data_IF_968902654616
#
_entry.id   IF_968902654616
#
_cell.length_a   1.000
_cell.length_b   1.000
_cell.length_c   1.000
_cell.angle_alpha   90.00
_cell.angle_beta   90.00
_cell.angle_gamma   90.00
#
_symmetry.space_group_name_H-M   'P 1'
#
loop_
_entity.id
_entity.type
_entity.pdbx_description
1 polymer ?
#
# COMPACT_ATOMS: atom_id res chain seq x y z
N UNK A 1 -6.51 15.95 -33.64
CA UNK A 1 -4.99 15.46 -32.94
C UNK A 1 -4.68 13.65 -32.76
N UNK A 2 -3.41 13.47 -33.52
CA UNK A 2 -3.05 12.01 -33.63
C UNK A 2 -3.57 11.36 -31.85
N UNK A 3 -3.50 10.42 -32.09
CA UNK A 3 -3.50 9.37 -31.21
C UNK A 3 -2.25 8.77 -30.85
N UNK A 4 -1.51 8.19 -29.74
CA UNK A 4 -0.53 7.22 -29.91
C UNK A 4 -0.86 6.26 -28.40
N UNK A 5 -0.74 5.09 -29.49
CA UNK A 5 -0.57 3.87 -28.30
C UNK A 5 1.05 3.50 -28.06
N UNK A 6 0.92 3.10 -26.91
CA UNK A 6 2.61 2.97 -26.71
C UNK A 6 2.11 1.75 -25.40
N UNK A 7 2.88 0.56 -25.52
CA UNK A 7 3.29 -0.27 -24.72
C UNK A 7 4.15 0.06 -23.79
N UNK A 8 3.85 -0.21 -22.19
CA UNK A 8 4.49 0.56 -21.33
C UNK A 8 5.94 -1.16 -21.16
N UNK A 9 6.32 -1.51 -21.38
CA UNK A 9 7.27 -2.71 -20.89
C UNK A 9 7.73 -3.10 -19.66
N UNK A 10 7.94 -1.67 -18.95
CA UNK A 10 8.29 -1.49 -17.76
C UNK A 10 7.01 -1.93 -16.53
N UNK A 11 6.15 -1.69 -17.12
CA UNK A 11 4.76 -1.58 -16.14
C UNK A 11 3.98 -3.35 -16.16
N UNK A 12 4.01 -4.08 -15.74
CA UNK A 12 3.75 -4.76 -15.66
C UNK A 12 2.61 -5.44 -14.65
N UNK A 13 1.85 -6.55 -14.64
CA UNK A 13 0.84 -6.65 -13.10
C UNK A 13 1.74 -7.26 -12.10
N UNK A 14 2.78 -7.67 -12.16
CA UNK A 14 3.59 -7.79 -11.47
C UNK A 14 5.30 -7.61 -11.62
N UNK A 15 5.79 -7.19 -10.36
CA UNK A 15 5.31 -7.16 -8.79
C UNK A 15 4.44 -5.81 -8.38
N UNK A 16 4.01 -5.84 -7.42
CA UNK A 16 2.86 -4.89 -7.08
C UNK A 16 3.56 -3.42 -7.29
N UNK A 17 4.93 -3.09 -6.93
CA UNK A 17 5.59 -1.76 -7.64
C UNK A 17 5.04 -1.27 -9.17
N UNK A 18 5.23 -2.59 -9.90
CA UNK A 18 4.95 -2.02 -11.32
C UNK A 18 3.29 -2.53 -11.74
N UNK A 19 2.44 -2.86 -11.13
CA UNK A 19 1.08 -2.12 -11.17
C UNK A 19 0.60 -1.09 -10.81
N UNK A 20 1.11 -0.64 -9.20
CA UNK A 20 1.02 0.40 -8.93
C UNK A 20 1.76 1.86 -9.99
N UNK A 21 2.94 1.26 -10.73
CA UNK A 21 3.57 2.70 -11.23
C UNK A 21 2.67 3.13 -12.41
N UNK A 22 2.05 1.60 -13.60
CA UNK A 22 1.19 1.61 -13.90
C UNK A 22 0.09 2.66 -14.16
N UNK A 23 -0.30 2.67 -13.17
CA UNK A 23 -1.98 3.33 -12.50
C UNK A 23 -1.12 4.68 -12.14
N UNK A 24 -0.43 5.18 -11.47
CA UNK A 24 0.76 6.05 -11.57
C UNK A 24 0.88 6.70 -12.87
N UNK A 25 1.30 6.27 -13.43
CA UNK A 25 1.60 6.84 -15.23
C UNK A 25 0.24 7.14 -15.82
N UNK A 26 -0.89 6.21 -16.15
CA UNK A 26 -1.79 6.93 -15.78
C UNK A 26 -2.48 7.69 -15.67
N UNK A 27 -2.54 8.16 -14.18
CA UNK A 27 -2.98 9.38 -13.42
C UNK A 27 -2.50 10.56 -13.45
N UNK A 28 -0.96 10.87 -13.42
CA UNK A 28 -0.33 11.88 -13.85
C UNK A 28 -0.38 12.07 -15.62
N UNK A 29 -0.16 11.45 -16.30
CA UNK A 29 -0.78 11.81 -17.56
C UNK A 29 -2.00 12.35 -17.65
N UNK A 30 -3.29 11.39 -17.45
CA UNK A 30 -4.83 12.19 -17.31
C UNK A 30 -4.72 13.49 -16.56
N UNK A 31 -4.17 13.55 -15.47
CA UNK A 31 -4.51 14.57 -14.69
C UNK A 31 -3.56 15.87 -15.56
N UNK A 32 -2.40 15.91 -15.74
CA UNK A 32 -1.69 16.90 -16.20
C UNK A 32 -1.33 17.28 -17.25
N UNK A 33 -1.43 16.10 -18.25
CA UNK A 33 -0.65 16.42 -19.70
C UNK A 33 -1.91 16.10 -20.67
N UNK A 34 -2.84 15.02 -20.56
CA UNK A 34 -4.46 14.28 -21.57
C UNK A 34 -5.27 14.11 -20.52
N UNK A 35 -6.10 15.14 -20.28
CA UNK A 35 -7.36 14.23 -20.03
C UNK A 35 -7.77 13.42 -20.09
N UNK A 36 -7.65 12.85 -21.67
CA UNK A 36 -8.35 11.96 -22.77
C UNK A 36 -7.42 10.41 -22.58
N UNK A 37 -6.37 10.32 -21.69
CA UNK A 37 -5.72 9.69 -21.85
C UNK A 37 -6.18 8.37 -21.08
N UNK A 38 -6.19 6.83 -22.21
CA UNK A 38 -6.63 5.58 -21.61
C UNK A 38 -5.38 4.67 -21.10
N UNK A 39 -5.97 4.10 -20.29
CA UNK A 39 -5.45 2.72 -19.98
C UNK A 39 -5.72 1.26 -19.67
N UNK A 40 -5.14 0.24 -20.25
CA UNK A 40 -5.06 -0.91 -19.93
C UNK A 40 -4.27 -2.16 -20.25
N UNK A 41 -4.71 -3.24 -19.54
CA UNK A 41 -3.55 -4.39 -19.81
C UNK A 41 -3.78 -5.32 -21.01
N UNK A 42 -2.92 -5.48 -21.64
CA UNK A 42 -2.81 -6.85 -22.59
C UNK A 42 -1.33 -7.05 -22.53
N UNK A 43 -1.18 -8.40 -22.94
CA UNK A 43 0.10 -9.28 -22.79
C UNK A 43 1.41 -9.05 -21.98
N UNK A 44 0.87 -8.82 -20.30
CA UNK A 44 1.75 -8.52 -19.15
C UNK A 44 2.36 -7.27 -19.45
N UNK A 45 1.83 -6.87 -20.14
CA UNK A 45 2.05 -5.04 -19.91
C UNK A 45 1.04 -3.95 -20.12
N UNK A 46 1.23 -2.72 -19.15
CA UNK A 46 0.19 -1.51 -19.58
C UNK A 46 0.28 -0.97 -20.86
N UNK A 47 -0.84 -0.73 -21.59
CA UNK A 47 -1.13 0.23 -22.59
C UNK A 47 -1.27 1.28 -22.09
N UNK A 48 -0.88 2.37 -22.72
CA UNK A 48 -0.96 3.62 -22.67
C UNK A 48 -1.82 4.37 -24.00
N UNK A 49 -2.69 4.70 -24.24
CA UNK A 49 -3.47 5.68 -25.13
C UNK A 49 -3.02 7.36 -24.96
N UNK A 50 -2.44 8.16 -25.51
CA UNK A 50 -2.34 9.46 -25.27
C UNK A 50 -2.46 10.42 -26.68
N UNK A 51 -2.21 11.83 -26.54
CA UNK A 51 -2.11 12.27 -27.43
C UNK A 51 0.12 12.88 -27.67
N UNK A 52 0.55 12.48 -26.43
CA UNK A 52 1.60 12.26 -26.33
C UNK A 52 2.34 11.16 -27.21
N UNK A 53 3.09 11.68 -28.09
CA UNK A 53 4.52 10.20 -28.53
C UNK A 53 5.11 10.12 -27.86
N UNK A 54 6.58 9.51 -28.16
CA UNK A 54 7.44 8.24 -27.13
C UNK A 54 8.04 9.46 -26.09
N UNK A 55 9.00 10.07 -27.32
CA UNK A 55 9.65 11.57 -26.73
C UNK A 55 8.98 12.19 -26.23
N UNK A 56 7.97 13.00 -25.97
CA UNK A 56 6.79 13.82 -25.01
C UNK A 56 6.38 13.20 -24.16
N UNK A 57 6.29 11.80 -24.06
CA UNK A 57 5.90 11.13 -22.84
C UNK A 57 6.94 10.91 -21.81
N UNK A 58 8.13 11.03 -22.15
CA UNK A 58 9.50 10.59 -21.55
C UNK A 58 9.51 12.54 -21.24
N UNK A 59 9.88 13.12 -21.63
CA UNK A 59 9.94 14.27 -21.61
C UNK A 59 9.05 15.15 -20.58
N UNK A 60 7.33 14.75 -20.49
CA UNK A 60 6.61 14.92 -19.44
C UNK A 60 6.88 14.89 -17.95
N UNK A 61 7.83 13.44 -17.97
CA UNK A 61 8.07 13.11 -16.53
C UNK A 61 9.37 13.50 -16.21
N UNK A 62 10.36 13.97 -17.15
CA UNK A 62 11.65 14.56 -16.98
C UNK A 62 11.86 15.73 -17.01
N UNK A 63 10.14 16.89 -17.01
CA UNK A 63 10.45 18.51 -17.04
C UNK A 63 9.42 19.10 -16.46
N UNK A 64 7.90 18.08 -17.12
CA UNK A 64 6.60 18.71 -16.76
C UNK A 64 5.82 18.19 -15.87
N UNK A 65 5.95 17.09 -14.93
CA UNK A 65 5.50 16.85 -14.32
C UNK A 65 5.43 17.19 -12.64
N UNK A 66 4.56 17.13 -12.30
CA UNK A 66 4.50 17.93 -10.41
C UNK A 66 3.71 17.01 -10.01
N UNK A 67 4.76 16.31 -8.74
CA UNK A 67 4.84 15.43 -7.93
C UNK A 67 3.36 15.77 -6.91
N UNK A 68 2.76 15.03 -6.39
CA UNK A 68 1.68 14.72 -5.59
C UNK A 68 2.17 15.20 -4.12
N UNK A 69 1.55 16.10 -3.47
CA UNK A 69 2.48 16.33 -1.94
C UNK A 69 2.22 15.14 -0.85
N UNK A 70 2.57 14.35 -0.93
CA UNK A 70 2.30 13.28 -0.59
C UNK A 70 3.48 13.53 0.84
N UNK A 71 2.59 13.76 2.13
CA UNK A 71 3.37 14.10 3.79
C UNK A 71 3.03 13.19 4.41
N UNK A 72 3.09 12.85 5.57
CA UNK A 72 2.99 12.03 6.68
C UNK A 72 3.26 12.51 8.16
N UNK A 73 2.71 13.67 8.05
CA UNK A 73 3.14 14.49 9.75
C UNK A 73 2.88 13.46 10.61
N UNK A 74 2.07 12.65 10.98
CA UNK A 74 1.98 11.45 11.45
C UNK A 74 3.07 10.57 12.39
N UNK A 75 3.49 9.87 11.40
CA UNK A 75 5.07 9.73 11.43
C UNK A 75 5.87 9.85 11.69
N UNK A 76 6.84 9.32 12.73
CA UNK A 76 7.62 10.03 13.22
C UNK A 76 9.02 9.83 12.47
N UNK A 77 8.87 8.82 10.99
CA UNK A 77 10.22 8.92 10.22
C UNK A 77 9.88 9.98 9.04
N UNK A 78 8.78 10.71 8.70
CA UNK A 78 8.65 11.14 7.80
C UNK A 78 9.51 12.39 7.67
N UNK A 79 10.18 13.00 8.93
CA UNK A 79 10.81 13.99 8.56
C UNK A 79 10.65 15.19 9.37
N UNK A 80 9.35 15.04 9.81
CA UNK A 80 8.87 16.71 10.63
C UNK A 80 8.89 16.62 12.18
N UNK A 81 9.64 15.57 12.98
CA UNK A 81 9.54 15.39 14.37
C UNK A 81 11.33 15.46 14.42
N UNK A 82 12.08 15.94 13.31
CA UNK A 82 14.00 15.71 13.37
C UNK A 82 14.33 16.34 12.52
N UNK A 83 15.69 16.03 12.12
CA UNK A 83 16.47 16.46 11.02
C UNK A 83 15.82 15.58 9.76
N UNK A 84 15.22 15.98 8.87
CA UNK A 84 14.86 15.65 8.20
C UNK A 84 15.38 16.13 6.57
N UNK A 85 16.50 15.50 5.76
CA UNK A 85 17.40 17.01 4.89
C UNK A 85 16.89 16.60 3.74
N UNK A 86 15.90 15.51 3.51
CA UNK A 86 14.82 15.73 2.24
C UNK A 86 13.23 16.43 2.13
N UNK A 87 13.27 16.02 3.47
CA UNK A 87 12.19 17.28 3.77
C UNK A 87 12.29 18.62 3.50
N UNK A 88 13.62 19.48 3.88
CA UNK A 88 13.82 20.12 4.22
C UNK A 88 14.22 20.75 3.04
N UNK A 89 14.90 20.15 2.11
CA UNK A 89 14.84 20.70 0.72
C UNK A 89 14.21 20.94 -0.17
N UNK A 90 13.16 19.15 0.14
CA UNK A 90 11.69 20.21 -0.94
C UNK A 90 11.32 21.77 -0.05
N UNK A 91 11.02 21.32 0.95
CA UNK A 91 10.25 22.78 1.80
C UNK A 91 11.17 24.21 1.01
N UNK A 92 12.76 24.19 1.06
CA UNK A 92 13.53 25.36 0.29
C UNK A 92 13.28 25.22 -0.85
N UNK A 93 12.58 24.09 -2.07
CA UNK A 93 12.99 24.31 -3.46
C UNK A 93 12.51 25.61 -3.69
N UNK A 94 12.35 26.41 -4.80
CA UNK A 94 12.37 27.33 -5.82
C UNK A 94 11.64 27.06 -7.23
N UNK A 95 11.68 25.62 -7.48
CA UNK A 95 11.33 25.04 -8.84
C UNK A 95 9.71 25.37 -8.46
N UNK A 96 8.77 25.73 -9.76
CA UNK A 96 7.62 25.82 -9.57
C UNK A 96 6.81 24.24 -9.66
N UNK A 97 7.65 23.06 -10.20
CA UNK A 97 7.23 21.87 -10.37
C UNK A 97 6.76 21.48 -8.97
N UNK A 98 7.93 21.87 -8.13
CA UNK A 98 7.45 21.57 -6.67
C UNK A 98 6.35 22.07 -5.59
N UNK A 99 5.86 23.17 -6.04
CA UNK A 99 4.97 24.35 -5.49
C UNK A 99 4.06 23.18 -4.55
N UNK A 100 2.88 22.46 -5.03
CA UNK A 100 2.14 21.53 -4.21
C UNK A 100 2.64 21.04 -3.33
N UNK A 101 4.06 20.34 -3.82
CA UNK A 101 4.61 19.60 -3.06
C UNK A 101 5.19 20.76 -1.65
N UNK A 102 5.40 21.98 -1.65
CA UNK A 102 5.48 22.64 -0.48
C UNK A 102 4.88 23.20 0.43
N UNK A 103 3.71 23.63 -0.39
CA UNK A 103 2.55 24.15 0.55
C UNK A 103 1.90 22.60 1.25
N UNK A 104 2.35 21.27 0.90
CA UNK A 104 1.79 19.97 1.97
C UNK A 104 2.55 20.13 3.36
N UNK A 105 3.84 20.43 2.54
CA UNK A 105 4.91 20.31 3.61
C UNK A 105 4.21 21.55 4.69
N UNK A 106 4.59 22.59 4.24
CA UNK A 106 3.36 23.84 5.02
C UNK A 106 2.33 23.93 5.73
N UNK A 107 1.56 23.34 5.28
CA UNK A 107 0.24 22.23 6.12
C UNK A 107 0.16 21.67 6.51
N UNK A 108 1.53 20.38 6.64
CA UNK A 108 1.73 19.64 7.97
C UNK A 108 2.55 20.32 9.09
N UNK A 109 3.18 20.98 8.41
CA UNK A 109 4.29 21.47 9.62
C UNK A 109 3.54 22.74 10.25
N UNK A 110 2.45 23.76 10.27
CA UNK A 110 1.35 24.31 10.99
C UNK A 110 0.62 23.20 12.06
N UNK A 111 0.74 22.21 11.59
CA UNK A 111 -0.70 21.06 12.39
C UNK A 111 0.45 20.44 13.25
N UNK A 112 2.24 20.50 13.28
CA UNK A 112 3.02 19.78 13.96
C UNK A 112 3.89 20.30 15.29
N UNK A 113 3.62 22.19 15.00
CA UNK A 113 4.42 22.72 15.92
C UNK A 113 4.22 22.71 17.05
N UNK A 114 2.55 22.57 17.41
CA UNK A 114 2.60 22.36 18.88
C UNK A 114 2.85 20.96 19.37
N UNK A 115 2.60 19.95 18.79
CA UNK A 115 2.86 18.87 19.00
C UNK A 115 4.78 18.67 19.16
N UNK A 116 4.82 18.92 18.37
CA UNK A 116 6.72 19.37 18.57
C UNK A 116 6.91 19.81 19.93
N UNK A 117 6.69 20.60 20.36
CA UNK A 117 7.00 21.83 21.31
C UNK A 117 6.62 21.10 22.87
N UNK A 118 5.44 20.56 22.55
CA UNK A 118 4.81 19.16 23.73
C UNK A 118 5.97 17.80 23.95
N UNK A 119 6.40 17.75 22.94
CA UNK A 119 7.15 16.26 22.90
C UNK A 119 8.77 17.34 23.12
N UNK A 120 9.20 18.03 22.97
CA UNK A 120 10.40 18.95 23.75
C UNK A 120 10.05 19.13 25.20
N UNK A 121 8.64 19.56 25.64
CA UNK A 121 9.01 19.69 26.94
C UNK A 121 9.07 18.76 28.12
N UNK A 122 7.94 17.04 27.27
CA UNK A 122 8.12 15.70 27.87
C UNK A 122 9.69 15.81 28.05
N UNK A 123 11.01 15.64 26.93
CA UNK A 123 11.82 15.35 26.82
C UNK A 123 13.18 16.35 27.78
N UNK A 124 12.75 17.77 27.98
CA UNK A 124 13.60 18.85 28.65
C UNK A 124 12.92 18.06 30.30
N UNK A 125 12.19 17.40 30.86
CA UNK A 125 11.63 17.39 31.69
C UNK A 125 12.49 15.52 32.00
N UNK A 126 12.21 15.01 31.16
CA UNK A 126 13.13 13.71 31.19
C UNK A 126 14.49 13.48 31.13
N UNK A 127 14.90 15.07 30.56
CA UNK A 127 16.48 15.21 30.51
C UNK A 127 17.14 15.60 31.72
N UNK A 128 16.35 16.04 32.76
CA UNK A 128 16.80 16.46 34.12
C UNK A 128 17.30 15.15 34.87
N UNK A 129 16.26 13.92 34.59
CA UNK A 129 16.79 12.85 35.51
C UNK A 129 18.24 11.94 34.31
N UNK A 130 18.76 12.52 33.43
CA UNK A 130 19.23 11.88 32.64
C UNK A 130 21.02 12.47 32.84
N UNK A 131 21.02 13.64 33.31
CA UNK A 131 22.06 14.11 33.80
C UNK A 131 23.29 14.15 34.07
N UNK A 132 24.43 14.49 33.02
CA UNK A 132 25.54 13.81 33.80
C UNK A 132 26.40 13.95 34.60
N UNK A 133 26.10 14.84 35.58
CA UNK A 133 26.36 15.46 36.66
C UNK A 133 25.76 14.38 38.10
N UNK A 134 24.80 13.73 37.90
CA UNK A 134 23.83 13.06 38.59
C UNK A 134 24.38 11.67 39.13
N UNK A 135 24.12 11.56 40.35
CA UNK A 135 24.26 10.27 41.39
C UNK A 135 23.42 9.41 41.01
N UNK A 136 23.75 8.15 41.04
CA UNK A 136 22.43 7.36 40.79
C UNK A 136 21.32 7.21 42.29
N UNK A 137 21.49 7.52 42.49
CA UNK A 137 20.72 7.80 44.00
C UNK A 137 20.38 9.12 44.21
N UNK A 138 20.20 10.25 43.29
CA UNK A 138 20.02 11.32 43.20
C UNK A 138 19.08 10.92 42.34
N UNK A 139 19.61 10.51 40.77
CA UNK A 139 18.73 10.57 39.97
C UNK A 139 17.43 9.36 40.36
N UNK A 140 17.11 8.51 41.67
CA UNK A 140 16.26 7.54 41.95
C UNK A 140 15.23 8.78 42.95
N UNK A 141 16.15 9.79 43.62
CA UNK A 141 14.89 10.42 44.59
C UNK A 141 14.55 11.57 43.36
N UNK A 142 15.08 12.03 42.77
CA UNK A 142 14.39 13.29 41.15
C UNK A 142 13.18 11.92 40.46
N UNK A 143 12.73 11.04 40.04
CA UNK A 143 12.32 10.57 39.60
C UNK A 143 11.16 9.73 41.15
N UNK A 144 11.76 9.67 42.42
CA UNK A 144 10.52 9.53 43.16
C UNK A 144 9.38 10.64 43.62
N UNK A 145 10.18 11.92 43.52
CA UNK A 145 10.09 13.04 44.02
C UNK A 145 8.39 13.70 42.83
N UNK A 146 7.44 13.91 43.85
CA UNK A 146 5.60 14.11 43.27
C UNK A 146 5.73 15.19 42.15
N UNK A 147 6.68 16.30 42.53
CA UNK A 147 6.68 17.61 41.36
C UNK A 147 7.13 16.87 39.98
N UNK A 148 7.94 16.08 40.21
CA UNK A 148 8.79 15.37 39.08
C UNK A 148 7.74 14.90 38.46
N UNK A 149 7.06 13.62 39.00
CA UNK A 149 5.96 12.92 38.04
C UNK A 149 4.73 13.47 37.61
N UNK A 150 4.59 14.89 38.70
CA UNK A 150 3.22 15.69 38.20
C UNK A 150 3.94 16.15 36.71
N UNK A 151 4.70 16.90 37.25
CA UNK A 151 5.16 17.43 35.73
C UNK A 151 4.97 16.87 34.19
N UNK A 152 5.37 15.77 34.61
CA UNK A 152 5.89 14.81 33.35
C UNK A 152 4.56 14.11 33.09
N UNK A 153 3.76 13.64 34.08
CA UNK A 153 2.30 13.22 33.89
C UNK A 153 1.53 14.06 32.70
N UNK A 154 1.21 15.62 33.33
CA UNK A 154 0.73 16.53 32.72
C UNK A 154 1.43 17.24 31.31
N UNK A 155 2.76 17.10 30.96
CA UNK A 155 3.38 17.17 29.91
C UNK A 155 3.50 15.78 28.66
N UNK A 156 3.16 14.66 29.67
CA UNK A 156 3.22 13.66 28.55
C UNK A 156 1.66 13.13 28.24
N UNK A 157 0.63 14.03 29.13
CA UNK A 157 -1.05 14.14 28.97
C UNK A 157 -1.09 14.91 27.92
N UNK A 158 -0.66 15.82 27.97
CA UNK A 158 -0.69 16.99 26.70
C UNK A 158 -0.12 16.48 25.40
N UNK A 159 0.82 15.99 25.40
CA UNK A 159 1.45 15.65 23.98
C UNK A 159 0.57 14.00 23.48
N UNK A 160 -0.14 13.57 24.23
CA UNK A 160 -0.54 12.47 24.20
C UNK A 160 -2.00 12.57 23.43
N UNK A 161 -2.76 14.01 24.00
CA UNK A 161 -3.96 14.74 23.44
C UNK A 161 -3.69 15.16 21.88
N UNK A 162 -2.53 16.01 21.95
CA UNK A 162 -2.12 16.56 20.59
C UNK A 162 -2.01 15.86 19.45
N UNK A 163 -1.11 14.87 19.87
CA UNK A 163 -0.71 13.65 19.13
C UNK A 163 -2.17 13.19 18.37
N UNK A 164 -3.20 12.40 19.42
CA UNK A 164 -4.26 11.72 19.14
C UNK A 164 -5.15 12.40 18.09
N UNK A 165 -5.10 14.18 18.15
CA UNK A 165 -5.88 14.97 17.56
C UNK A 165 -5.38 15.63 15.94
N UNK A 166 -3.78 15.01 15.97
CA UNK A 166 -3.15 15.24 14.44
C UNK A 166 -3.82 14.82 13.30
N UNK A 167 -4.24 13.78 13.47
CA UNK A 167 -4.57 12.65 12.19
C UNK A 167 -6.44 13.38 12.20
N UNK A 168 -7.17 13.35 12.99
CA UNK A 168 -8.39 14.50 13.03
C UNK A 168 -8.44 15.47 11.83
N UNK A 169 -7.21 16.10 12.97
CA UNK A 169 -7.08 17.79 12.47
C UNK A 169 -6.71 17.75 11.06
N UNK A 170 -5.57 16.87 10.39
CA UNK A 170 -5.26 16.57 8.86
C UNK A 170 -6.46 16.50 8.17
N UNK A 171 -7.69 15.42 8.56
CA UNK A 171 -8.94 15.34 7.73
C UNK A 171 -9.62 16.59 8.11
N UNK A 172 -9.88 17.38 8.78
CA UNK A 172 -10.62 18.57 9.14
C UNK A 172 -10.09 19.73 7.98
N UNK A 173 -8.72 19.81 8.40
CA UNK A 173 -8.13 21.12 7.39
C UNK A 173 -7.86 20.50 5.64
N UNK A 174 -7.21 19.36 5.67
CA UNK A 174 -7.19 19.13 4.34
C UNK A 174 -7.89 18.75 3.40
N UNK A 175 -7.11 19.18 2.30
CA UNK A 175 -8.52 19.48 0.98
C UNK A 175 -7.36 18.91 -0.64
N UNK A 176 -8.35 18.76 -1.70
CA UNK A 176 -7.17 18.90 -2.80
C UNK A 176 -6.28 17.07 -2.47
N UNK A 177 -4.92 17.55 -3.19
CA UNK A 177 -4.38 16.23 -3.30
C UNK A 177 -3.73 15.55 -2.22
N UNK A 178 -3.55 16.66 -0.92
CA UNK A 178 -2.85 16.86 0.12
C UNK A 178 -3.90 15.67 1.22
N UNK A 179 -5.00 15.26 0.74
CA UNK A 179 -6.25 14.84 1.48
C UNK A 179 -6.36 13.64 0.64
N UNK A 180 -6.17 13.41 -0.86
CA UNK A 180 -5.92 12.07 -1.49
C UNK A 180 -5.12 10.98 -1.22
N UNK A 181 -4.06 11.66 -0.30
CA UNK A 181 -3.30 10.75 -0.36
C UNK A 181 -3.09 10.15 1.33
N UNK A 182 -4.40 11.37 2.35
CA UNK A 182 -4.24 11.00 3.79
C UNK A 182 -5.29 9.85 3.58
N UNK A 183 -6.34 9.88 2.38
CA UNK A 183 -7.19 9.19 2.31
C UNK A 183 -7.06 7.85 1.75
N UNK A 184 -5.74 7.45 1.05
CA UNK A 184 -5.30 6.27 0.60
C UNK A 184 -4.66 5.84 1.72
N UNK A 185 -4.06 6.67 2.96
CA UNK A 185 -3.13 5.91 3.72
C UNK A 185 -3.78 4.96 5.32
N UNK A 186 -4.63 6.49 5.47
CA UNK A 186 -5.49 5.78 6.72
C UNK A 186 -6.88 5.93 6.63
N UNK A 187 -7.97 5.26 7.52
CA UNK A 187 -8.82 5.43 7.82
C UNK A 187 -9.21 6.05 8.95
N UNK A 188 -10.34 7.44 9.38
CA UNK A 188 -10.71 7.27 10.93
C UNK A 188 -11.97 6.10 11.33
N UNK A 189 -12.18 5.71 11.91
CA UNK A 189 -13.07 4.91 13.06
C UNK A 189 -14.17 5.86 13.67
N UNK A 190 -14.95 5.21 13.68
CA UNK A 190 -16.31 5.72 14.62
C UNK A 190 -15.89 6.35 15.90
N UNK A 191 -15.07 5.61 16.57
CA UNK A 191 -14.24 6.37 17.67
C UNK A 191 -13.11 7.50 17.47
N UNK A 192 -12.94 7.83 16.55
CA UNK A 192 -11.86 8.76 15.85
C UNK A 192 -10.38 7.95 15.89
N UNK A 193 -10.50 6.78 16.24
CA UNK A 193 -8.59 5.69 15.50
C UNK A 193 -8.46 5.77 14.43
N UNK A 194 -7.38 5.75 13.84
CA UNK A 194 -7.24 5.64 12.90
C UNK A 194 -6.74 3.76 12.43
N UNK A 195 -7.32 3.36 10.97
CA UNK A 195 -6.83 2.21 10.82
C UNK A 195 -6.24 2.36 9.69
N UNK A 196 -5.07 1.52 9.07
CA UNK A 196 -4.29 1.80 8.17
C UNK A 196 -4.05 0.20 7.66
N UNK A 197 -4.93 0.87 6.02
CA UNK A 197 -4.93 -0.16 4.97
C UNK A 197 -3.42 -0.75 4.96
N UNK A 198 -3.49 -2.04 4.72
CA UNK A 198 -2.03 -3.06 4.18
C UNK A 198 -1.32 -2.44 3.18
N UNK A 199 -1.79 -2.19 2.11
CA UNK A 199 -1.26 -1.49 0.72
C UNK A 199 -0.50 -0.18 1.21
N UNK A 200 -0.51 0.48 2.20
CA UNK A 200 0.52 1.77 2.73
C UNK A 200 1.10 1.64 3.92
N UNK A 201 1.20 0.16 4.68
CA UNK A 201 1.27 -0.43 6.16
C UNK A 201 0.54 0.66 7.22
N UNK A 202 1.61 1.17 7.74
CA UNK A 202 1.06 1.72 9.05
C UNK A 202 0.88 3.22 8.99
N UNK A 203 0.24 3.78 7.95
CA UNK A 203 0.01 4.97 7.29
C UNK A 203 1.46 5.52 6.35
N UNK A 204 1.58 4.97 5.69
CA UNK A 204 2.73 5.26 4.72
C UNK A 204 4.37 4.71 5.45
N UNK A 205 3.84 3.80 6.31
CA UNK A 205 5.26 3.14 6.93
C UNK A 205 5.01 1.70 6.82
N UNK A 206 6.08 1.16 6.13
CA UNK A 206 6.99 -0.33 6.20
C UNK A 206 7.77 -0.45 7.28
N UNK A 207 7.48 -1.06 8.10
CA UNK A 207 8.86 -1.15 9.55
C UNK A 207 9.28 0.26 9.78
N UNK A 208 10.68 0.39 9.35
CA UNK A 208 11.66 1.83 9.81
C UNK A 208 11.73 2.29 8.44
N UNK A 209 10.75 1.99 7.82
CA UNK A 209 10.40 2.45 6.15
C UNK A 209 9.39 3.72 6.12
N UNK A 210 10.31 5.07 5.98
CA UNK A 210 8.81 5.76 5.86
C UNK A 210 8.97 5.97 4.52
N UNK A 211 7.26 5.87 3.65
CA UNK A 211 7.61 6.03 2.08
C UNK A 211 7.07 7.53 1.83
N UNK A 212 6.60 8.56 2.67
CA UNK A 212 6.95 10.33 2.24
C UNK A 212 8.28 10.51 2.47
N UNK A 213 8.90 10.10 3.41
CA UNK A 213 10.44 11.02 3.42
C UNK A 213 11.30 10.03 2.17
N UNK A 214 11.22 8.73 1.80
CA UNK A 214 11.47 7.96 0.26
C UNK A 214 11.50 8.79 -0.37
N UNK A 215 9.80 9.09 -0.63
CA UNK A 215 9.30 10.00 -1.72
C UNK A 215 10.48 11.08 -2.07
N UNK A 216 10.61 11.89 -0.71
CA UNK A 216 11.36 13.27 -0.78
C UNK A 216 12.69 12.62 -1.46
N UNK A 217 13.53 11.70 -0.64
CA UNK A 217 14.74 11.59 -1.23
C UNK A 217 14.92 10.94 -2.87
N UNK A 218 14.00 10.26 -3.19
CA UNK A 218 14.17 9.48 -4.71
C UNK A 218 13.40 11.02 -5.59
N UNK A 219 13.04 11.82 -4.83
CA UNK A 219 12.59 12.92 -5.61
C UNK A 219 13.86 13.91 -6.22
N UNK A 220 14.62 13.70 -5.24
CA UNK A 220 16.23 14.76 -4.70
C UNK A 220 17.57 13.66 -5.61
N UNK A 221 16.84 12.39 -6.04
CA UNK A 221 18.06 11.68 -6.91
C UNK A 221 17.27 11.82 -8.18
N UNK A 222 15.97 12.11 -8.63
CA UNK A 222 15.78 12.35 -10.38
C UNK A 222 16.21 14.13 -10.12
N UNK A 223 15.87 15.08 -9.30
CA UNK A 223 15.59 16.24 -9.65
C UNK A 223 16.39 17.01 -8.71
N UNK A 224 16.79 18.30 -9.25
CA UNK A 224 17.44 19.24 -8.67
C UNK A 224 16.59 20.07 -7.85
N UNK A 225 16.10 18.99 -6.50
CA UNK A 225 14.75 19.55 -5.99
C UNK A 225 15.47 21.12 -5.15
N UNK A 226 16.10 21.12 -4.48
CA UNK A 226 16.54 22.89 -3.88
C UNK A 226 16.99 23.68 -4.76
N UNK A 227 17.49 23.79 -6.57
CA UNK A 227 17.69 24.77 -7.30
C UNK A 227 16.57 24.55 -8.01
N UNK A 228 17.03 24.52 -9.28
CA UNK A 228 16.52 24.47 -10.67
C UNK A 228 15.29 23.71 -10.65
N UNK A 229 15.29 22.28 -10.42
CA UNK A 229 14.14 21.50 -10.30
C UNK A 229 14.36 20.78 -11.94
N UNK A 230 15.78 21.07 -12.25
CA UNK A 230 15.72 20.42 -13.36
C UNK A 230 16.38 19.02 -13.32
N UNK A 231 16.43 18.32 -14.07
CA UNK A 231 16.56 16.81 -14.50
C UNK A 231 17.75 16.36 -14.07
N UNK A 232 18.63 15.46 -12.67
CA UNK A 232 19.38 15.29 -12.90
C UNK A 232 20.06 13.75 -14.10
N UNK A 233 22.05 13.81 -14.16
CA UNK A 233 21.99 13.09 -15.61
C UNK A 233 21.44 11.61 -15.68
N UNK A 234 21.11 11.07 -14.67
CA UNK A 234 20.85 9.77 -14.83
C UNK A 234 19.49 9.23 -14.95
N UNK A 235 18.42 10.75 -14.61
CA UNK A 235 16.97 10.63 -14.70
C UNK A 235 16.41 10.43 -15.54
N UNK A 236 16.72 10.59 -17.26
CA UNK A 236 16.15 9.93 -18.31
C UNK A 236 16.59 8.18 -18.34
N UNK A 237 17.72 7.66 -18.01
CA UNK A 237 17.60 6.55 -17.82
C UNK A 237 16.74 5.85 -17.06
N UNK A 238 16.54 6.36 -15.62
CA UNK A 238 15.72 5.74 -14.36
C UNK A 238 13.95 5.94 -15.28
N UNK A 239 13.86 7.26 -16.04
CA UNK A 239 12.27 7.06 -16.75
C UNK A 239 12.18 6.29 -17.81
N UNK A 240 12.88 5.96 -18.60
CA UNK A 240 12.97 5.47 -20.10
C UNK A 240 12.61 3.67 -19.27
N UNK A 241 13.48 3.51 -18.50
CA UNK A 241 13.57 2.19 -17.59
C UNK A 241 12.39 1.76 -16.73
N UNK A 242 11.65 3.13 -16.08
CA UNK A 242 10.79 2.88 -15.45
C UNK A 242 9.38 2.66 -16.87
N UNK A 243 9.43 3.20 -17.85
CA UNK A 243 8.29 3.18 -18.95
C UNK A 243 8.67 2.25 -20.03
N UNK A 244 9.49 1.93 -20.47
CA UNK A 244 9.78 1.17 -21.52
C UNK A 244 10.20 -0.30 -20.73
N UNK A 245 10.97 -0.58 -19.88
CA UNK A 245 11.54 -1.22 -19.48
C UNK A 245 13.22 -1.36 -20.21
N UNK A 246 13.54 -0.41 -20.73
CA UNK A 246 15.11 -0.17 -21.75
C UNK A 246 16.30 -0.36 -20.01
N UNK A 247 17.22 -1.17 -20.12
CA UNK A 247 18.12 -1.24 -19.34
C UNK A 247 18.68 0.24 -19.08
N UNK A 248 19.20 0.38 -17.22
CA UNK A 248 19.59 1.34 -16.70
C UNK A 248 20.76 1.19 -16.02
N UNK A 249 21.89 1.70 -16.24
CA UNK A 249 23.19 1.70 -15.98
C UNK A 249 23.50 1.76 -14.33
N UNK A 250 22.13 2.31 -13.39
CA UNK A 250 22.85 2.76 -12.23
C UNK A 250 21.47 2.68 -11.09
N UNK A 251 20.76 1.65 -11.01
CA UNK A 251 19.89 1.62 -9.66
C UNK A 251 20.62 1.90 -8.53
N UNK A 252 20.07 2.64 -7.54
CA UNK A 252 20.20 2.78 -6.43
C UNK A 252 19.93 2.12 -5.39
N UNK A 253 20.90 1.74 -4.83
CA UNK A 253 21.04 0.98 -3.64
C UNK A 253 20.08 1.86 -2.23
N UNK A 254 18.92 1.00 -2.02
CA UNK A 254 17.89 2.06 -1.14
C UNK A 254 16.96 0.74 -0.84
N UNK A 255 15.98 1.08 0.19
CA UNK A 255 15.05 0.16 0.51
C UNK A 255 13.99 0.40 -0.23
N UNK A 256 13.75 -0.72 -0.78
CA UNK A 256 12.75 -1.12 -1.73
C UNK A 256 11.30 -1.21 -1.06
N UNK A 257 10.75 -1.01 0.03
CA UNK A 257 10.16 -1.45 0.88
C UNK A 257 9.04 -2.80 0.65
N UNK A 258 8.01 -3.09 0.66
CA UNK A 258 6.53 -4.05 -0.10
C UNK A 258 7.16 -4.30 -1.03
N UNK A 259 6.81 -3.37 -2.06
CA UNK A 259 6.15 -3.28 -3.29
C UNK A 259 6.60 -4.05 -4.09
N UNK A 260 8.25 -4.49 -4.01
CA UNK A 260 9.15 -4.71 -5.24
C UNK A 260 9.89 -6.21 -4.29
N UNK A 261 9.55 -7.21 -3.92
CA UNK A 261 10.31 -8.31 -3.16
C UNK A 261 11.41 -8.52 -4.10
N UNK A 262 11.55 -8.81 -5.12
CA UNK A 262 12.64 -8.74 -5.99
C UNK A 262 13.92 -8.03 -6.09
N UNK A 263 13.44 -6.86 -6.06
CA UNK A 263 14.62 -5.87 -5.55
C UNK A 263 15.16 -5.88 -4.16
N UNK A 264 14.60 -6.27 -3.35
CA UNK A 264 14.69 -6.13 -1.67
C UNK A 264 16.35 -6.55 -1.29
N UNK A 265 17.05 -7.36 -2.09
CA UNK A 265 18.86 -7.73 -1.88
C UNK A 265 18.51 -9.08 -1.07
N UNK A 266 19.39 -9.66 -0.53
CA UNK A 266 19.60 -10.89 -0.30
C UNK A 266 20.51 -11.70 -0.39
N UNK A 267 20.33 -12.96 -0.14
CA UNK A 267 20.98 -14.21 -0.60
C UNK A 267 21.10 -14.48 -1.77
N UNK A 268 21.76 -14.94 -3.26
CA UNK A 268 21.81 -15.38 -4.43
C UNK A 268 21.02 -13.37 -5.16
N UNK A 269 21.14 -12.73 -4.76
CA UNK A 269 20.36 -11.17 -5.41
C UNK A 269 21.33 -10.86 -6.15
N UNK A 270 22.36 -11.36 -6.46
CA UNK A 270 22.92 -11.24 -7.42
C UNK A 270 24.32 -12.14 -7.78
N UNK A 271 25.94 -11.85 -8.70
CA UNK A 271 26.71 -12.86 -9.03
C UNK A 271 27.05 -13.20 -8.06
N UNK A 272 27.43 -12.85 -6.58
CA UNK A 272 28.06 -12.97 -5.32
C UNK A 272 26.83 -13.57 -4.50
N UNK A 273 27.37 -13.66 -3.46
CA UNK A 273 26.81 -15.10 -2.24
C UNK A 273 25.54 -14.13 -2.03
N UNK A 274 25.57 -12.38 -1.37
CA UNK A 274 24.65 -11.41 -1.27
C UNK A 274 24.87 -10.39 -2.15
N UNK A 275 23.09 -9.52 -2.20
CA UNK A 275 23.38 -8.84 -3.10
C UNK A 275 22.72 -7.80 -1.97
N UNK A 276 22.73 -6.29 -2.68
CA UNK A 276 22.38 -4.99 -1.64
C UNK A 276 20.80 -4.79 -2.18
N UNK A 277 19.92 -4.31 -1.74
CA UNK A 277 19.02 -3.94 -2.56
C UNK A 277 18.86 -2.83 -3.25
N UNK A 278 18.18 -3.23 -4.53
CA UNK A 278 18.10 -1.73 -5.99
C UNK A 278 16.79 -1.57 -5.94
N UNK A 279 16.74 0.05 -6.33
CA UNK A 279 15.96 0.32 -6.74
C UNK A 279 15.98 1.33 -7.96
N UNK A 280 15.04 2.23 -8.69
CA UNK A 280 14.63 2.74 -9.70
C UNK A 280 14.05 3.56 -8.61
N UNK A 281 14.75 4.79 -9.02
CA UNK A 281 14.30 6.25 -8.03
C UNK A 281 12.35 6.32 -8.61
N UNK A 282 12.25 6.34 -9.82
CA UNK A 282 11.45 6.56 -11.12
C UNK A 282 10.14 5.44 -10.33
N UNK A 283 10.65 4.39 -10.55
CA UNK A 283 9.48 3.11 -9.99
C UNK A 283 8.73 3.77 -8.88
N UNK A 284 9.61 4.00 -7.64
CA UNK A 284 9.61 4.46 -6.58
C UNK A 284 8.57 5.17 -6.30
N UNK A 285 8.84 6.78 -7.15
CA UNK A 285 7.88 7.60 -7.29
C UNK A 285 6.33 7.95 -8.16
N UNK A 286 6.33 7.02 -8.67
CA UNK A 286 5.03 6.41 -10.05
C UNK A 286 4.56 5.42 -9.30
N UNK A 287 5.32 4.87 -8.39
CA UNK A 287 4.67 3.88 -7.83
C UNK A 287 3.86 4.05 -6.74
N UNK A 288 4.15 5.39 -6.20
CA UNK A 288 3.20 5.81 -4.72
C UNK A 288 2.34 6.72 -5.78
N UNK A 289 2.67 7.50 -6.39
CA UNK A 289 1.86 8.24 -6.94
C UNK A 289 0.47 7.36 -7.38
N UNK A 290 0.41 6.10 -8.14
CA UNK A 290 -0.29 5.00 -8.52
C UNK A 290 -1.25 4.79 -7.04
N UNK A 291 -0.39 4.57 -6.03
CA UNK A 291 -1.21 4.24 -4.91
C UNK A 291 -2.63 5.11 -4.34
N UNK A 292 -1.69 6.59 -4.64
CA UNK A 292 -3.16 7.58 -4.56
C UNK A 292 -4.85 7.01 -4.74
N UNK A 293 -4.73 6.27 -6.06
CA UNK A 293 -5.65 5.81 -6.30
C UNK A 293 -6.72 4.84 -5.40
N UNK A 294 -5.96 4.14 -4.50
CA UNK A 294 -6.71 3.60 -3.34
C UNK A 294 -6.73 4.07 -2.41
N UNK A 295 -8.23 4.64 -2.23
CA UNK A 295 -8.79 5.48 -1.32
C UNK A 295 -9.06 4.28 -0.08
N UNK A 296 -8.69 4.47 1.09
CA UNK A 296 -9.21 3.85 2.00
C UNK A 296 -10.60 3.94 2.48
N UNK A 297 -11.00 2.96 3.14
CA UNK A 297 -12.61 2.48 4.14
C UNK A 297 -12.50 1.56 4.91
N UNK A 298 -13.40 1.76 5.58
CA UNK A 298 -13.68 0.75 6.72
C UNK A 298 -14.85 -0.39 6.32
N UNK A 299 -14.43 -1.73 6.82
CA UNK A 299 -15.05 -2.61 6.96
C UNK A 299 -15.64 -3.36 8.27
N UNK A 300 -17.04 -3.19 8.45
CA UNK A 300 -17.40 -4.06 10.01
C UNK A 300 -17.20 -6.12 9.19
N UNK A 301 -16.86 -6.39 10.25
CA UNK A 301 -16.80 -7.75 10.11
C UNK A 301 -18.28 -7.76 11.03
N UNK A 302 -19.28 -8.96 10.46
CA UNK A 302 -20.58 -9.34 10.79
C UNK A 302 -20.93 -9.82 12.67
N UNK A 303 -19.59 -10.01 13.26
CA UNK A 303 -19.92 -10.16 14.39
C UNK A 303 -19.78 -8.94 15.27
N UNK A 304 -20.52 -9.07 16.39
CA UNK A 304 -21.45 -7.75 16.78
C UNK A 304 -20.33 -7.45 17.58
N UNK A 305 -19.15 -7.68 17.96
CA UNK A 305 -17.92 -7.16 19.07
C UNK A 305 -16.70 -7.07 18.72
N UNK A 306 -16.47 -7.21 16.99
CA UNK A 306 -15.38 -6.88 16.54
C UNK A 306 -15.03 -5.43 15.68
N UNK A 307 -14.07 -4.64 16.35
CA UNK A 307 -13.60 -3.31 15.74
C UNK A 307 -13.66 -3.22 13.95
N UNK A 308 -14.10 -2.51 13.60
CA UNK A 308 -14.28 -1.73 12.22
C UNK A 308 -12.66 -2.12 11.69
N UNK A 309 -12.54 -2.65 10.67
CA UNK A 309 -10.88 -3.07 10.21
C UNK A 309 -10.87 -2.37 8.45
N UNK A 310 -9.70 -1.13 8.42
CA UNK A 310 -9.11 -0.55 7.19
C UNK A 310 -9.11 -1.32 6.02
N UNK A 311 -9.88 -0.86 4.91
CA UNK A 311 -9.45 -1.82 3.88
C UNK A 311 -9.30 -0.97 2.77
N UNK A 312 -8.57 -0.91 1.75
CA UNK A 312 -8.53 -0.40 0.64
C UNK A 312 -9.19 -1.38 -0.26
N UNK A 313 -9.94 -0.32 -1.67
CA UNK A 313 -10.26 -1.65 -2.78
C UNK A 313 -9.56 -2.75 -2.93
N UNK A 314 -11.01 -3.59 -2.84
CA UNK A 314 -10.43 -4.87 -3.61
C UNK A 314 -9.61 -5.60 -2.41
N UNK A 315 -9.46 -5.45 -1.02
CA UNK A 315 -9.02 -6.13 -0.06
C UNK A 315 -10.02 -6.87 0.47
N UNK A 316 -9.01 -8.20 1.14
CA UNK A 316 -9.71 -9.53 1.93
C UNK A 316 -8.77 -9.83 3.28
N UNK A 317 -10.06 -10.46 3.99
CA UNK A 317 -8.82 -10.49 5.37
C UNK A 317 -8.27 -11.06 4.96
N UNK A 318 -6.58 -11.84 5.88
CA UNK A 318 -6.00 -13.06 5.58
C UNK A 318 -6.54 -14.71 5.91
N UNK A 319 -6.54 -15.56 4.71
CA UNK A 319 -6.81 -16.98 4.83
C UNK A 319 -5.54 -17.51 4.69
N UNK A 320 -5.10 -18.44 5.80
CA UNK A 320 -4.19 -19.62 4.76
C UNK A 320 -4.19 -20.37 3.88
N UNK A 321 -5.51 -20.21 3.23
CA UNK A 321 -6.01 -20.72 2.61
C UNK A 321 -5.29 -20.30 0.67
N UNK A 322 -5.03 -21.30 -0.41
CA UNK A 322 -4.25 -20.80 -1.46
C UNK A 322 -3.56 -20.20 -1.47
N UNK A 323 -2.04 -19.81 -0.36
CA UNK A 323 -0.94 -19.63 -0.08
C UNK A 323 -0.37 -20.79 0.70
N UNK A 324 0.53 -21.98 0.13
CA UNK A 324 0.07 -23.21 0.84
C UNK A 324 1.98 -22.41 1.95
N UNK A 325 2.51 -21.70 1.57
CA UNK A 325 3.98 -21.20 2.08
C UNK A 325 3.81 -20.87 3.50
N UNK A 326 2.86 -19.96 3.85
CA UNK A 326 2.95 -19.32 5.04
C UNK A 326 3.26 -20.27 5.91
N UNK A 327 3.94 -19.55 7.14
CA UNK A 327 3.98 -20.53 8.72
C UNK A 327 2.46 -20.27 9.37
N UNK A 328 1.51 -20.67 10.01
CA UNK A 328 1.33 -20.31 10.91
C UNK A 328 1.07 -19.23 12.22
N UNK A 329 2.51 -18.51 12.43
CA UNK A 329 3.20 -17.76 12.92
C UNK A 329 3.45 -16.35 12.51
N UNK A 330 2.82 -16.22 11.17
CA UNK A 330 3.02 -15.15 10.45
C UNK A 330 1.63 -14.28 10.36
N UNK A 331 2.10 -12.47 10.61
CA UNK A 331 1.12 -11.82 11.16
C UNK A 331 0.67 -11.42 9.71
N UNK A 332 -0.26 -12.14 9.16
CA UNK A 332 -0.86 -11.78 7.86
C UNK A 332 -1.63 -10.66 7.81
N UNK A 333 -1.64 -9.49 6.77
CA UNK A 333 -2.14 -8.32 7.11
C UNK A 333 -3.40 -8.06 5.94
N UNK A 334 -3.42 -9.31 5.52
CA UNK A 334 -4.47 -9.20 4.40
C UNK A 334 -3.58 -9.70 2.73
N UNK A 335 -4.85 -10.09 1.98
CA UNK A 335 -4.85 -9.89 0.55
C UNK A 335 -4.96 -8.97 0.15
N UNK A 336 -4.73 -7.93 -1.25
CA UNK A 336 -4.86 -7.41 -2.06
C UNK A 336 -5.52 -7.29 -3.36
N UNK A 337 -6.17 -7.53 -3.56
CA UNK A 337 -6.75 -8.33 -5.24
C UNK A 337 -6.61 -6.88 -6.38
N UNK A 338 -5.53 -7.00 -7.44
CA UNK A 338 -5.19 -6.26 -8.37
C UNK A 338 -6.13 -6.09 -9.46
N UNK A 339 -7.17 -5.31 -10.00
CA UNK A 339 -7.84 -5.87 -11.12
C UNK A 339 -7.11 -5.44 -12.35
N UNK A 340 -7.42 -6.59 -12.97
CA UNK A 340 -6.83 -6.03 -14.77
C UNK A 340 -8.11 -5.97 -15.66
N UNK A 341 -7.91 -5.74 -16.33
CA UNK A 341 -8.96 -4.85 -17.55
C UNK A 341 -8.44 -5.07 -18.78
N UNK A 342 -8.74 -5.38 -20.06
CA UNK A 342 -8.40 -5.64 -21.37
C UNK A 342 -8.78 -4.02 -22.24
N UNK A 343 -9.85 -3.83 -21.39
CA UNK A 343 -10.75 -2.34 -22.49
C UNK A 343 -10.07 -1.02 -21.82
N UNK A 344 -9.77 0.11 -22.97
CA UNK A 344 -9.19 1.45 -22.77
C UNK A 344 -10.00 1.85 -21.74
N UNK A 345 -9.45 2.12 -20.47
CA UNK A 345 -10.46 3.28 -19.23
C UNK A 345 -9.43 4.41 -19.25
N UNK A 346 -10.44 5.59 -18.92
CA UNK A 346 -9.88 6.44 -19.04
C UNK A 346 -10.24 6.91 -17.02
N UNK A 347 -8.97 7.70 -16.69
CA UNK A 347 -8.88 8.08 -15.25
C UNK A 347 -10.40 8.10 -14.38
N UNK A 348 -11.51 8.67 -14.83
CA UNK A 348 -12.33 8.90 -14.61
C UNK A 348 -13.13 7.08 -13.96
N UNK A 349 -13.33 6.62 -15.11
CA UNK A 349 -13.63 5.23 -15.00
C UNK A 349 -12.84 4.52 -14.46
N UNK A 350 -11.43 4.23 -13.95
CA UNK A 350 -11.11 3.69 -13.14
C UNK A 350 -10.76 4.01 -11.88
N UNK A 351 -11.20 5.61 -11.45
CA UNK A 351 -11.36 6.23 -10.13
C UNK A 351 -13.01 5.23 -9.60
N UNK A 352 -13.90 5.59 -10.52
CA UNK A 352 -15.44 5.05 -10.47
C UNK A 352 -15.01 3.06 -9.94
N UNK A 353 -14.42 2.43 -10.65
CA UNK A 353 -14.29 0.86 -10.11
C UNK A 353 -13.47 0.63 -8.87
N UNK A 354 -12.58 1.93 -8.76
CA UNK A 354 -12.02 1.71 -7.83
C UNK A 354 -12.74 1.58 -6.07
N UNK A 355 -13.60 3.11 -6.02
CA UNK A 355 -14.73 3.10 -5.50
C UNK A 355 -15.59 2.94 -5.22
N UNK A 356 -15.81 1.64 -6.42
CA UNK A 356 -17.03 0.32 -6.45
C UNK A 356 -16.31 -0.76 -5.59
N UNK A 357 -14.72 -0.98 -5.64
CA UNK A 357 -14.10 -2.23 -5.56
C UNK A 357 -14.31 -3.10 -3.96
N UNK A 358 -15.60 -2.20 -3.17
CA UNK A 358 -15.75 -2.99 -2.15
C UNK A 358 -17.44 -4.92 -2.57
N UNK A 359 -16.33 -5.71 -2.73
CA UNK A 359 -17.04 -6.68 -2.85
C UNK A 359 -18.06 -7.21 -2.57
N UNK A 360 -19.57 -7.73 -2.96
CA UNK A 360 -20.58 -8.42 -2.50
C UNK A 360 -20.63 -9.63 -2.43
N UNK A 361 -21.25 -10.83 -1.69
CA UNK A 361 -21.77 -12.16 -2.26
C UNK A 361 -23.02 -11.99 -1.69
N UNK A 362 -24.10 -11.67 -2.13
CA UNK A 362 -25.06 -11.10 -1.98
C UNK A 362 -25.54 -10.33 -0.56
N UNK A 363 -26.34 -10.70 0.75
CA UNK A 363 -26.37 -9.87 1.29
C UNK A 363 -24.87 -9.34 2.27
N UNK A 364 -24.18 -10.33 1.98
CA UNK A 364 -22.85 -10.31 2.80
C UNK A 364 -21.73 -10.08 1.83
N UNK A 365 -20.69 -9.11 2.75
CA UNK A 365 -19.62 -8.45 2.55
C UNK A 365 -18.26 -9.90 1.93
N UNK A 366 -17.92 -9.53 0.57
CA UNK A 366 -16.64 -10.80 0.34
C UNK A 366 -15.38 -10.73 1.09
N UNK A 367 -15.61 -10.77 2.35
CA UNK A 367 -14.41 -10.48 3.37
C UNK A 367 -13.26 -11.40 3.58
N UNK A 368 -13.29 -12.38 2.33
CA UNK A 368 -12.61 -13.42 2.26
C UNK A 368 -11.90 -14.06 0.69
N UNK A 369 -10.39 -14.53 0.67
CA UNK A 369 -10.21 -14.95 -0.73
C UNK A 369 -11.35 -15.66 -1.15
N UNK A 370 -11.98 -16.90 -0.44
CA UNK A 370 -13.21 -17.70 -1.58
C UNK A 370 -14.22 -17.11 -1.75
N UNK A 371 -14.97 -16.22 -0.82
CA UNK A 371 -15.85 -15.44 -1.09
C UNK A 371 -15.72 -14.43 -2.21
N UNK A 372 -14.60 -13.80 -2.04
CA UNK A 372 -13.56 -13.08 -3.40
C UNK A 372 -14.15 -13.87 -4.63
N UNK A 373 -13.16 -15.11 -4.99
CA UNK A 373 -13.53 -16.04 -5.84
C UNK A 373 -14.79 -16.74 -6.28
N UNK A 374 -15.53 -16.61 -5.36
CA UNK A 374 -17.25 -16.99 -5.59
C UNK A 374 -17.77 -15.82 -6.32
N UNK A 375 -17.58 -14.40 -5.65
CA UNK A 375 -18.72 -13.41 -6.10
C UNK A 375 -17.64 -12.62 -7.78
N UNK A 376 -16.39 -13.04 -7.74
CA UNK A 376 -15.88 -13.05 -9.13
C UNK A 376 -16.36 -14.57 -10.29
N UNK A 377 -16.50 -15.43 -9.93
CA UNK A 377 -17.10 -16.50 -10.82
C UNK A 377 -18.26 -16.32 -10.90
N UNK A 378 -19.06 -15.70 -10.06
CA UNK A 378 -20.92 -15.72 -10.21
C UNK A 378 -21.23 -14.28 -11.20
N UNK A 379 -20.47 -13.17 -11.04
CA UNK A 379 -20.87 -12.18 -11.44
C UNK A 379 -19.66 -11.17 -12.68
N UNK A 380 -19.73 -12.98 -13.25
CA UNK A 380 -18.90 -12.96 -14.58
C UNK A 380 -19.45 -11.50 -15.53
N UNK A 381 -18.39 -10.67 -16.00
CA UNK A 381 -17.87 -9.71 -16.91
C UNK A 381 -18.80 -8.46 -16.58
N UNK A 382 -19.36 -8.13 -14.97
CA UNK A 382 -20.44 -6.98 -15.01
C UNK A 382 -19.73 -5.81 -14.33
N UNK A 383 -18.19 -5.57 -14.73
CA UNK A 383 -17.54 -4.48 -15.19
C UNK A 383 -16.66 -4.13 -15.53
N UNK A 384 -16.53 -5.25 -16.72
CA UNK A 384 -15.57 -4.89 -18.23
C UNK A 384 -13.45 -5.65 -17.34
N UNK A 385 -13.75 -6.05 -16.29
CA UNK A 385 -12.65 -7.16 -15.77
C UNK A 385 -12.03 -8.11 -16.40
N UNK A 386 -11.07 -8.24 -16.57
CA UNK A 386 -11.12 -9.64 -17.80
C UNK A 386 -9.84 -10.74 -16.44
N UNK A 387 -9.52 -10.02 -14.85
CA UNK A 387 -9.12 -11.08 -13.79
C UNK A 387 -8.21 -10.29 -12.91
N UNK A 388 -7.74 -10.61 -11.28
CA UNK A 388 -7.09 -9.69 -10.19
C UNK A 388 -6.25 -10.60 -10.55
N UNK A 389 -4.73 -9.99 -10.19
CA UNK A 389 -3.39 -10.22 -9.87
C UNK A 389 -3.79 -10.47 -8.10
N UNK A 390 -3.33 -11.34 -7.14
CA UNK A 390 -3.29 -11.72 -5.77
C UNK A 390 -2.25 -11.03 -5.58
N UNK A 391 -1.56 -10.22 -3.89
CA UNK A 391 -1.30 -10.13 -3.51
C UNK A 391 -1.20 -9.98 -1.85
N UNK A 392 -0.34 -10.99 -1.16
CA UNK A 392 -0.46 -11.59 0.26
C UNK A 392 0.55 -10.13 1.22
N UNK A 393 0.44 -10.06 2.20
CA UNK A 393 1.82 -8.85 2.81
C UNK A 393 2.02 -10.10 3.85
N UNK A 394 3.21 -10.49 3.78
CA UNK A 394 3.89 -11.12 4.35
C UNK A 394 5.36 -10.67 4.94
N UNK A 395 5.44 -10.65 5.92
CA UNK A 395 6.77 -10.25 7.62
C UNK A 395 7.87 -11.00 6.84
N UNK A 396 9.07 -10.53 6.81
CA UNK A 396 10.43 -11.29 6.13
C UNK A 396 11.18 -10.46 6.60
N UNK A 397 12.41 -11.17 6.71
CA UNK A 397 13.80 -10.27 7.49
C UNK A 397 13.42 -9.23 8.61
N UNK A 398 12.62 -9.47 9.59
CA UNK A 398 12.69 -8.84 10.96
C UNK A 398 11.05 -8.06 10.28
N UNK A 399 10.67 -6.91 10.77
CA UNK A 399 9.83 -6.10 10.56
C UNK A 399 9.37 -5.11 9.37
N UNK A 400 9.95 -5.91 8.12
CA UNK A 400 9.54 -5.65 6.75
C UNK A 400 8.63 -6.37 5.87
N UNK A 401 7.84 -5.67 5.82
CA UNK A 401 6.58 -6.65 5.09
C UNK A 401 7.45 -6.68 3.57
N UNK A 402 6.71 -7.91 2.86
CA UNK A 402 6.62 -7.95 1.17
C UNK A 402 5.22 -8.54 0.79
N UNK A 403 5.18 -7.19 -0.59
CA UNK A 403 4.21 -8.06 -1.10
C UNK A 403 4.12 -9.01 -1.78
N UNK A 404 3.85 -10.50 -1.66
CA UNK A 404 4.08 -11.68 -2.41
C UNK A 404 3.04 -12.23 -3.22
N UNK A 405 3.07 -12.41 -4.59
CA UNK A 405 2.22 -12.88 -5.80
C UNK A 405 1.60 -14.33 -4.80
N UNK A 406 -0.03 -14.09 -4.71
CA UNK A 406 -0.45 -15.58 -4.41
C UNK A 406 -1.13 -15.59 -5.94
N UNK A 407 -0.50 -15.38 -7.43
CA UNK A 407 -1.46 -15.71 -8.73
C UNK A 407 -2.43 -15.08 -8.82
N UNK A 408 -2.71 -15.71 -10.10
CA UNK A 408 -3.83 -14.55 -10.84
C UNK A 408 -5.39 -15.40 -11.24
N UNK A 409 -6.08 -14.64 -10.85
CA UNK A 409 -7.74 -15.11 -10.98
C UNK A 409 -8.02 -14.51 -12.02
N UNK A 410 -8.74 -15.14 -13.06
CA UNK A 410 -9.14 -14.68 -14.36
C UNK A 410 -10.90 -14.56 -13.79
N UNK A 411 -11.59 -13.64 -14.56
CA UNK A 411 -13.05 -13.58 -14.64
C UNK A 411 -13.28 -14.27 -15.29
N UNK A 412 -14.29 -15.11 -15.25
CA UNK A 412 -14.94 -15.77 -16.69
C UNK A 412 -15.97 -15.13 -17.20
N UNK A 413 -15.75 -15.11 -18.32
CA UNK A 413 -16.70 -14.45 -19.86
C UNK A 413 -18.21 -15.01 -19.47
N UNK A 414 -18.22 -15.69 -18.63
CA UNK A 414 -20.10 -16.29 -18.15
C UNK A 414 -20.03 -16.65 -16.71
N UNK A 415 -21.19 -16.20 -16.16
CA UNK A 415 -21.34 -16.79 -14.99
C UNK A 415 -21.29 -17.93 -14.67
N UNK A 416 -20.70 -19.00 -13.91
CA UNK A 416 -20.60 -20.07 -13.78
C UNK A 416 -21.70 -20.82 -12.89
N UNK A 417 -22.46 -21.55 -12.70
CA UNK A 417 -23.94 -21.97 -12.11
C UNK A 417 -23.18 -22.82 -11.26
N UNK A 418 -22.08 -23.84 -11.68
CA UNK A 418 -21.43 -24.98 -10.94
C UNK A 418 -20.91 -24.02 -9.73
N UNK A 419 -20.00 -22.77 -9.19
CA UNK A 419 -19.60 -21.94 -8.54
C UNK A 419 -21.16 -22.22 -6.96
N UNK A 420 -22.65 -22.19 -7.85
CA UNK A 420 -23.52 -21.90 -6.49
C UNK A 420 -23.82 -23.53 -6.03
N UNK A 421 -22.47 -24.16 -5.90
CA UNK A 421 -22.97 -25.87 -5.33
C UNK A 421 -21.83 -25.53 -3.97
N UNK A 422 -20.95 -24.73 -4.05
CA UNK A 422 -20.28 -24.06 -2.86
C UNK A 422 -21.32 -23.21 -1.91
N UNK A 423 -22.15 -22.81 -2.18
CA UNK A 423 -23.28 -22.05 -1.18
C UNK A 423 -24.07 -23.26 -0.13
N UNK A 424 -23.79 -24.33 -0.54
CA UNK A 424 -23.93 -25.71 0.24
C UNK A 424 -23.11 -26.01 1.15
N UNK A 425 -21.89 -25.69 0.94
CA UNK A 425 -20.71 -25.86 2.06
C UNK A 425 -20.64 -24.70 3.41
N UNK A 426 -20.82 -23.33 2.37
CA UNK A 426 -20.66 -22.33 3.40
C UNK A 426 -20.82 -22.17 4.97
N UNK A 427 -21.67 -22.28 5.39
CA UNK A 427 -21.83 -22.63 6.78
C UNK A 427 -21.47 -23.42 7.51
N UNK A 428 -21.20 -24.74 7.04
CA UNK A 428 -20.66 -25.72 7.43
C UNK A 428 -18.76 -25.27 7.46
N UNK A 429 -17.78 -24.68 6.51
CA UNK A 429 -16.91 -24.25 6.06
C UNK A 429 -16.69 -23.03 6.97
N UNK A 430 -17.82 -22.56 7.42
CA UNK A 430 -17.28 -21.16 8.33
C UNK A 430 -17.18 -21.56 9.59
N UNK A 431 -17.79 -22.60 10.44
CA UNK A 431 -18.23 -23.34 11.50
C UNK A 431 -16.65 -23.97 11.52
N UNK A 432 -16.47 -24.78 10.61
CA UNK A 432 -15.04 -25.54 10.52
C UNK A 432 -13.83 -24.69 11.07
N UNK A 433 -13.68 -23.83 10.46
CA UNK A 433 -12.67 -22.55 10.24
C UNK A 433 -12.68 -22.32 11.82
N UNK A 434 -13.89 -21.87 12.41
CA UNK A 434 -14.19 -21.40 13.59
C UNK A 434 -13.12 -22.20 14.25
N UNK A 435 -13.32 -23.20 14.65
CA UNK A 435 -12.94 -24.38 15.36
C UNK A 435 -11.26 -24.64 14.90
N UNK A 436 -10.65 -24.82 14.16
CA UNK A 436 -9.64 -24.75 13.44
C UNK A 436 -8.72 -23.90 13.65
N UNK A 437 -9.07 -22.26 13.90
CA UNK A 437 -8.54 -21.35 14.31
C UNK A 437 -8.60 -21.04 15.54
N UNK A 438 -8.93 -21.73 16.70
CA UNK A 438 -9.13 -21.88 18.05
C UNK A 438 -7.58 -22.19 18.89
N UNK A 439 -6.95 -21.82 19.70
CA UNK A 439 -5.46 -22.00 20.14
C UNK A 439 -5.21 -22.98 20.45
N UNK A 440 -6.47 -23.87 20.72
CA UNK A 440 -6.35 -25.20 21.48
C UNK A 440 -6.82 -26.32 20.34
N UNK A 441 -6.69 -25.93 19.16
CA UNK A 441 -7.22 -26.84 17.61
C UNK A 441 -6.30 -27.58 17.67
N UNK A 442 -6.39 -29.31 17.45
CA UNK A 442 -5.66 -30.09 16.61
C UNK A 442 -4.93 -29.63 15.85
N UNK A 443 -3.73 -29.87 15.41
CA UNK A 443 -2.93 -29.33 14.35
C UNK A 443 -3.65 -30.40 13.08
N UNK A 444 -4.37 -31.75 13.20
CA UNK A 444 -5.01 -32.15 12.32
C UNK A 444 -6.13 -31.46 11.54
N UNK A 445 -6.67 -30.28 12.45
CA UNK A 445 -8.06 -30.22 12.17
C UNK A 445 -7.89 -28.78 11.17
N UNK A 446 -6.54 -28.07 11.53
CA UNK A 446 -6.17 -26.73 11.13
C UNK A 446 -5.73 -27.42 9.56
N UNK A 447 -5.03 -28.92 9.07
CA UNK A 447 -4.30 -28.85 8.23
C UNK A 447 -5.79 -29.35 7.05
N UNK A 448 -6.73 -30.13 7.56
CA UNK A 448 -7.55 -30.27 6.76
C UNK A 448 -8.98 -29.56 6.75
N UNK A 449 -8.93 -28.39 7.33
CA UNK A 449 -9.61 -26.85 7.13
C UNK A 449 -8.71 -26.19 6.09
N UNK A 450 -7.58 -26.17 6.16
CA UNK A 450 -6.75 -26.07 5.23
C UNK A 450 -6.74 -26.33 3.64
N UNK A 451 -6.87 -27.57 3.78
CA UNK A 451 -7.15 -28.29 2.32
C UNK A 451 -7.92 -28.33 1.83
N UNK A 452 -8.78 -27.74 2.55
CA UNK A 452 -10.46 -27.90 1.95
C UNK A 452 -10.56 -27.04 1.66
N UNK A 453 -10.13 -25.07 2.10
CA UNK A 453 -10.22 -24.00 1.72
C UNK A 453 -9.69 -24.08 0.64
N UNK A 454 -8.04 -24.37 0.38
CA UNK A 454 -7.29 -24.80 -1.09
C UNK A 454 -8.03 -24.88 -2.56
N UNK A 455 -8.99 -26.10 -1.83
CA UNK A 455 -9.75 -27.48 -2.69
C UNK A 455 -10.92 -26.51 -3.48
N UNK A 456 -11.72 -25.96 -2.54
CA UNK A 456 -12.73 -24.89 -2.52
C UNK A 456 -12.50 -24.06 -3.18
N UNK A 457 -11.39 -23.28 -2.84
CA UNK A 457 -11.16 -21.77 -3.87
C UNK A 457 -10.59 -22.11 -5.27
N UNK A 458 -10.17 -23.74 -5.43
CA UNK A 458 -9.33 -23.81 -6.51
C UNK A 458 -10.26 -24.10 -7.72
N UNK A 459 -11.65 -24.72 -6.90
CA UNK A 459 -13.03 -25.11 -7.94
C UNK A 459 -13.66 -23.78 -8.06
N UNK A 460 -13.50 -22.32 -7.35
CA UNK A 460 -13.84 -21.68 -7.67
C UNK A 460 -13.60 -20.78 -8.52
N UNK A 461 -12.24 -20.81 -8.75
CA UNK A 461 -11.34 -20.25 -9.24
C UNK A 461 -11.15 -20.96 -10.95
N UNK A 462 -11.46 -22.17 -10.95
CA UNK A 462 -11.40 -23.30 -12.15
C UNK A 462 -12.86 -24.12 -12.34
N UNK A 463 -13.71 -22.66 -12.61
CA UNK A 463 -15.08 -23.87 -11.75
C UNK A 463 -15.59 -24.47 -13.57
N UNK A 464 -15.20 -24.38 -14.74
CA UNK A 464 -15.03 -25.29 -15.33
C UNK A 464 -14.36 -26.45 -15.72
N UNK A 465 -13.32 -27.02 -14.60
CA UNK A 465 -12.31 -27.87 -14.57
C UNK A 465 -12.87 -29.00 -13.39
N UNK A 466 -13.28 -30.19 -14.32
CA UNK A 466 -13.79 -31.37 -13.18
C UNK A 466 -13.00 -31.64 -12.43
N UNK A 467 -11.78 -31.82 -12.29
CA UNK A 467 -10.56 -31.87 -11.62
C UNK A 467 -10.69 -31.80 -10.24
N UNK A 468 -10.96 -29.84 -10.17
CA UNK A 468 -10.84 -29.29 -9.10
C UNK A 468 -12.07 -29.45 -8.27
N UNK A 469 -13.13 -30.25 -8.85
CA UNK A 469 -14.46 -30.20 -8.50
C UNK A 469 -14.12 -31.50 -7.67
N UNK A 470 -13.76 -32.88 -8.58
CA UNK A 470 -13.23 -33.61 -7.45
C UNK A 470 -12.43 -33.87 -6.23
N UNK A 471 -11.49 -32.71 -6.51
CA UNK A 471 -9.87 -32.64 -5.48
C UNK A 471 -10.91 -31.96 -4.18
N UNK A 472 -11.85 -31.40 -3.89
CA UNK A 472 -12.78 -30.59 -3.61
C UNK A 472 -13.91 -31.92 -3.12
N UNK A 473 -14.50 -32.76 -3.66
CA UNK A 473 -15.19 -33.49 -2.79
C UNK A 473 -14.01 -34.82 -2.24
N UNK A 474 -12.89 -35.07 -2.46
CA UNK A 474 -12.09 -35.59 -1.84
C UNK A 474 -11.28 -35.28 -0.79
N UNK A 475 -11.28 -33.83 -0.80
CA UNK A 475 -10.89 -33.42 0.58
C UNK A 475 -12.05 -33.19 1.73
N UNK A 476 -13.57 -32.88 1.58
CA UNK A 476 -14.45 -33.53 2.33
C UNK A 476 -14.68 -34.54 2.92
N UNK A 477 -14.01 -35.73 2.38
CA UNK A 477 -14.02 -37.17 2.86
C UNK A 477 -13.07 -37.41 4.35
N UNK A 478 -12.06 -36.12 3.73
CA UNK A 478 -11.26 -36.48 5.31
C UNK A 478 -11.58 -35.87 6.88
#
# INVERSE_FOLDING_TARGET
MSVHVHRLAGCAPQPLAHYLKALGVLRLVSEQADPSARGWWRDESFWLATKLDREQLAEFFLRDWAPTPLVAPWNKGSGFFGAGAALDAAARSTANRFEALRDGIVAALALTEEISSADAEVRAIKAESKGKGLTKSARTKLRADPDYKRRLAEADKRFAVLKASLIPQCRLQWRGPHREWLDAALVLGDDGEPAFPALLGTGGNDGRLDFTNNFFQRLGDLFDIEGTGEPRKESAAWVCNALWGEPSPALKSAAVGQYSPGGAGGANSTVGAEGGSLLNPADFLLMLEGSVLFSAGLCRRLDRREASAAVAPFTTFAHAAAYASAGGSEKQRGEQWMPLWDRPLVLAELRHLLAEGRSRLGARPASEPLHFARAVARLGVARGLSGFERFGFIERNGQSNLAVSLGRLSVPERASPAVALLDDLDGWMERLRRQARDEHAPTRLKVVERALADAAFAAAAHPAEPARWQRLLLALDQ
#
